data_IF_959975290349
#
_entry.id   IF_959975290349
#
_cell.length_a   1.000
_cell.length_b   1.000
_cell.length_c   1.000
_cell.angle_alpha   90.00
_cell.angle_beta   90.00
_cell.angle_gamma   90.00
#
_symmetry.space_group_name_H-M   'P 1'
#
loop_
_entity.id
_entity.type
_entity.pdbx_description
1 polymer ?
#
# COMPACT_ATOMS: atom_id res chain seq x y z
N UNK A 1 15.04 9.79 23.63
CA UNK A 1 14.77 9.42 22.31
C UNK A 1 14.03 8.62 21.38
N UNK A 2 12.73 8.20 21.23
CA UNK A 2 12.69 6.69 21.04
C UNK A 2 11.48 7.31 20.78
N UNK A 3 10.94 7.43 18.91
CA UNK A 3 10.09 7.85 18.43
C UNK A 3 9.81 7.57 16.94
N UNK A 4 11.02 7.39 16.24
CA UNK A 4 10.33 7.37 14.76
C UNK A 4 10.78 5.63 14.29
N UNK A 5 11.93 5.04 15.36
CA UNK A 5 11.49 3.91 14.85
C UNK A 5 10.35 3.10 14.65
N UNK A 6 10.23 3.28 15.74
CA UNK A 6 8.96 2.30 16.58
C UNK A 6 7.24 2.75 15.12
N UNK A 7 7.28 4.42 15.02
CA UNK A 7 6.35 4.36 13.83
C UNK A 7 6.62 3.99 12.51
N UNK A 8 7.90 4.05 12.16
CA UNK A 8 8.11 3.42 11.25
C UNK A 8 7.73 2.05 10.73
N UNK A 9 8.02 0.79 11.48
CA UNK A 9 7.85 0.01 12.00
C UNK A 9 6.50 -0.01 11.48
N UNK A 10 5.88 0.25 12.53
CA UNK A 10 3.77 -0.20 12.06
C UNK A 10 3.53 0.53 11.10
N UNK A 11 4.24 1.80 10.31
CA UNK A 11 3.87 1.67 8.76
C UNK A 11 3.75 0.85 7.52
N UNK A 12 5.13 0.27 8.18
CA UNK A 12 5.65 -0.62 6.93
C UNK A 12 4.72 -2.20 7.68
N UNK A 13 4.46 -2.67 8.82
CA UNK A 13 3.85 -3.80 8.75
C UNK A 13 2.38 -3.54 8.17
N UNK A 14 1.66 -2.26 8.37
CA UNK A 14 0.59 -2.00 8.01
C UNK A 14 0.41 -1.80 6.14
N UNK A 15 1.66 -1.00 5.62
CA UNK A 15 1.34 -1.78 4.40
C UNK A 15 1.54 -2.79 3.55
N UNK A 16 2.58 -4.21 4.34
CA UNK A 16 2.59 -5.45 3.97
C UNK A 16 1.03 -6.30 4.08
N UNK A 17 0.65 -5.86 5.08
CA UNK A 17 -0.72 -6.60 5.04
C UNK A 17 -1.57 -5.67 3.84
N UNK A 18 -1.62 -4.82 3.85
CA UNK A 18 -2.03 -3.94 2.45
C UNK A 18 -1.85 -4.73 0.91
N UNK A 19 -0.40 -4.99 0.86
CA UNK A 19 0.15 -5.60 -0.60
C UNK A 19 -0.62 -6.53 -0.48
N UNK A 20 -0.09 -8.16 0.96
CA UNK A 20 -0.83 -8.85 0.75
C UNK A 20 -2.06 -9.10 0.51
N UNK A 21 -3.22 -8.47 0.96
CA UNK A 21 -4.57 -8.65 0.49
C UNK A 21 -4.64 -8.35 -1.28
N UNK A 22 -3.92 -7.31 -1.44
CA UNK A 22 -4.18 -6.62 -3.03
C UNK A 22 -3.56 -7.76 -3.51
N UNK A 23 -1.89 -8.82 -3.31
CA UNK A 23 -2.27 -9.68 -4.43
C UNK A 23 -2.97 -10.77 -4.23
N UNK A 24 -3.32 -11.10 -3.49
CA UNK A 24 -4.42 -12.34 -3.32
C UNK A 24 -5.68 -12.00 -3.63
N UNK A 25 -6.40 -10.81 -3.89
CA UNK A 25 -7.43 -10.54 -4.41
C UNK A 25 -7.77 -9.54 -4.84
N UNK A 26 -7.04 -9.30 -5.50
CA UNK A 26 -6.89 -7.89 -6.58
C UNK A 26 -7.19 -6.64 -6.06
N UNK A 27 -7.47 -6.64 -5.03
CA UNK A 27 -8.12 -5.35 -4.31
C UNK A 27 -8.03 -5.86 -2.30
N UNK A 28 -8.14 -4.48 -1.65
CA UNK A 28 -8.14 -4.78 -0.47
C UNK A 28 -9.47 -4.11 -0.30
N UNK A 29 -9.81 -5.35 0.83
CA UNK A 29 -11.61 -5.29 1.22
C UNK A 29 -12.02 -4.37 2.40
N UNK A 30 -13.06 -4.37 2.40
CA UNK A 30 -13.54 -2.99 3.41
C UNK A 30 -12.92 -3.70 4.76
N UNK A 31 -13.16 -5.34 5.32
CA UNK A 31 -13.30 -5.97 6.24
C UNK A 31 -11.68 -5.34 6.71
N UNK A 32 -10.78 -5.97 5.90
CA UNK A 32 -9.60 -5.68 5.77
C UNK A 32 -8.84 -4.19 6.21
N UNK A 33 -9.66 -3.44 5.88
CA UNK A 33 -9.35 -1.77 6.08
C UNK A 33 -9.65 -1.03 7.44
N UNK A 34 -11.24 -2.23 7.42
CA UNK A 34 -11.64 -1.98 8.99
C UNK A 34 -10.54 -2.68 10.45
N UNK A 35 -10.15 -3.53 10.02
CA UNK A 35 -9.21 -3.95 10.97
C UNK A 35 -7.89 -3.12 11.44
N UNK A 36 -7.16 -2.64 9.67
CA UNK A 36 -6.48 -2.13 10.19
C UNK A 36 -6.48 -0.54 10.52
N UNK A 37 -7.31 -0.09 10.49
CA UNK A 37 -8.14 1.06 11.56
C UNK A 37 -8.30 1.19 12.90
N UNK A 38 -8.23 -0.03 13.36
CA UNK A 38 -8.64 -0.33 14.82
C UNK A 38 -7.76 -0.52 15.40
N UNK A 39 -6.49 -1.25 14.66
CA UNK A 39 -4.94 -1.73 14.82
C UNK A 39 -4.42 -1.07 14.91
N UNK A 40 -3.63 0.23 13.98
CA UNK A 40 -2.81 1.07 13.67
C UNK A 40 -3.41 2.45 13.96
N UNK A 41 -4.52 2.61 13.81
CA UNK A 41 -5.22 3.78 13.56
C UNK A 41 -6.00 4.55 12.13
N UNK A 42 -6.45 5.46 12.05
CA UNK A 42 -7.47 5.73 10.94
C UNK A 42 -6.21 6.54 9.82
N UNK A 43 -5.68 7.42 10.30
CA UNK A 43 -4.57 7.77 10.08
C UNK A 43 -3.70 7.44 9.16
N UNK A 44 -2.85 6.12 9.96
CA UNK A 44 -1.63 5.42 9.07
C UNK A 44 -1.82 4.50 8.30
N UNK A 45 -3.39 3.86 8.86
CA UNK A 45 -4.19 2.66 7.46
C UNK A 45 -3.97 3.78 6.51
N UNK A 46 -4.80 4.92 6.27
CA UNK A 46 -5.04 5.67 5.06
C UNK A 46 -3.89 5.81 4.51
N UNK A 47 -3.04 6.34 5.31
CA UNK A 47 -1.56 6.74 4.47
C UNK A 47 -1.07 5.52 3.81
N UNK A 48 -0.51 4.44 4.44
CA UNK A 48 -0.09 3.17 4.00
C UNK A 48 -1.30 3.31 2.67
N UNK A 49 -2.04 2.68 2.49
CA UNK A 49 -3.32 2.42 1.86
C UNK A 49 -3.32 3.48 0.29
N UNK A 50 -2.87 4.60 0.93
CA UNK A 50 -2.66 5.36 -0.37
C UNK A 50 -0.88 5.31 -1.00
N UNK A 51 -0.09 5.04 0.02
CA UNK A 51 1.18 5.09 -1.16
C UNK A 51 1.05 3.46 -1.49
N UNK A 52 0.53 2.53 -1.17
CA UNK A 52 0.39 1.47 -2.08
C UNK A 52 -0.10 1.32 -3.23
N UNK A 53 -1.07 2.10 -3.06
CA UNK A 53 -2.18 2.47 -4.39
C UNK A 53 -1.04 3.43 -5.53
N UNK A 54 -0.32 4.58 -4.63
CA UNK A 54 0.22 5.55 -5.70
C UNK A 54 1.31 4.30 -6.57
N UNK A 55 1.70 3.40 -5.42
CA UNK A 55 3.48 2.85 -5.92
C UNK A 55 2.88 1.69 -7.23
N UNK A 56 1.40 1.12 -6.88
CA UNK A 56 1.02 0.56 -8.18
C UNK A 56 0.46 1.28 -9.48
N UNK A 57 -0.49 2.37 -9.39
CA UNK A 57 -0.11 3.14 -9.74
C UNK A 57 1.38 3.65 -10.98
N UNK A 58 1.62 3.79 -10.11
CA UNK A 58 3.11 4.30 -10.96
C UNK A 58 3.99 3.01 -11.72
N UNK A 59 4.04 1.98 -10.59
CA UNK A 59 4.55 0.63 -11.85
C UNK A 59 3.66 0.45 -13.05
N UNK A 60 2.22 0.69 -12.77
CA UNK A 60 1.09 0.21 -13.95
C UNK A 60 1.75 1.55 -15.37
N UNK A 61 1.93 2.15 -14.91
CA UNK A 61 2.31 3.42 -15.57
C UNK A 61 3.55 3.52 -16.36
N UNK A 62 4.33 2.84 -15.88
CA UNK A 62 6.12 2.34 -16.83
C UNK A 62 6.25 1.59 -16.94
N UNK A 63 5.21 0.39 -16.87
CA UNK A 63 4.70 -0.94 -17.66
C UNK A 63 4.26 -0.48 -19.10
N UNK A 64 3.03 0.57 -19.05
CA UNK A 64 2.24 0.96 -20.37
C UNK A 64 3.42 1.70 -21.37
N UNK A 65 4.19 2.98 -20.26
CA UNK A 65 5.22 3.36 -21.56
C UNK A 65 6.36 2.41 -21.82
N UNK A 66 6.77 1.47 -21.19
CA UNK A 66 7.39 0.05 -22.18
C UNK A 66 6.56 -0.50 -23.30
N UNK A 67 5.72 -0.57 -22.94
CA UNK A 67 4.72 -1.53 -24.04
C UNK A 67 4.60 -0.13 -25.13
N UNK A 68 4.54 0.95 -24.91
CA UNK A 68 4.36 1.86 -26.06
C UNK A 68 5.55 2.02 -26.94
N UNK A 69 6.79 2.18 -26.16
CA UNK A 69 8.13 2.08 -26.76
C UNK A 69 8.20 1.19 -27.64
N UNK A 70 8.13 -0.45 -27.10
CA UNK A 70 8.33 -1.41 -28.09
C UNK A 70 7.61 -1.60 -28.94
N UNK A 71 6.77 -1.12 -29.78
CA UNK A 71 5.77 -1.00 -30.81
C UNK A 71 6.12 0.31 -32.02
N UNK A 72 7.14 0.93 -31.80
CA UNK A 72 7.46 1.57 -32.56
C UNK A 72 9.10 1.13 -33.46
#
# INVERSE_FOLDING_TARGET
MKNSKDKLSIELECEERIISEKHRFGRVRSKMMYQLREEYGKEKANRSLARINKRISLGSKMTKMHSEESLI
#
